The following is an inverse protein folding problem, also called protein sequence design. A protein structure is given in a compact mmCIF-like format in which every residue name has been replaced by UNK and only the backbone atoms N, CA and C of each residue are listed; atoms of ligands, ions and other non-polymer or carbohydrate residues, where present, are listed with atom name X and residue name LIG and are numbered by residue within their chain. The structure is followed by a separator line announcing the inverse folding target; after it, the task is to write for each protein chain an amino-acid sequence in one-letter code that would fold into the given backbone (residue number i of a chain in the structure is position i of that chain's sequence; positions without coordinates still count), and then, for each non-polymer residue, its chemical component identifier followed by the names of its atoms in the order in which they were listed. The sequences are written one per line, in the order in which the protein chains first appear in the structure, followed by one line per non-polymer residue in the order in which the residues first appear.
data_IF_737023225413
#
_entry.id   IF_737023225413
#
_cell.length_a   1.000
_cell.length_b   1.000
_cell.length_c   1.000
_cell.angle_alpha   90.00
_cell.angle_beta   90.00
_cell.angle_gamma   90.00
#
_symmetry.space_group_name_H-M   'P 1'
#
loop_
_entity.id
_entity.type
_entity.pdbx_description
1 polymer ?
#
# COMPACT_ATOMS: atom_id res chain seq x y z
N UNK A 1 20.59 13.42 -13.47
CA UNK A 1 19.09 14.06 -13.16
C UNK A 1 18.13 13.38 -13.08
N UNK A 2 17.04 13.50 -12.55
CA UNK A 2 15.97 12.54 -12.50
C UNK A 2 15.33 12.45 -13.68
N UNK A 3 15.64 13.04 -14.84
CA UNK A 3 14.90 12.73 -15.92
C UNK A 3 15.60 11.32 -16.79
N UNK A 4 16.93 11.48 -16.20
CA UNK A 4 17.94 10.47 -17.12
C UNK A 4 18.14 9.47 -16.14
N UNK A 5 17.86 9.10 -15.10
CA UNK A 5 18.18 8.23 -14.43
C UNK A 5 17.92 6.49 -15.18
N UNK A 6 18.77 6.36 -15.53
CA UNK A 6 19.16 4.95 -16.15
C UNK A 6 19.03 3.64 -15.68
N UNK A 7 20.23 3.89 -14.23
CA UNK A 7 20.46 2.87 -12.72
C UNK A 7 19.37 2.43 -12.56
N UNK A 8 19.38 1.11 -12.37
CA UNK A 8 18.28 -0.06 -12.22
C UNK A 8 17.96 0.37 -10.72
N UNK A 9 19.13 0.51 -9.89
CA UNK A 9 19.01 1.06 -8.38
C UNK A 9 17.96 1.91 -7.87
N UNK A 10 17.68 2.83 -8.50
CA UNK A 10 17.07 3.68 -8.59
C UNK A 10 15.31 3.92 -9.31
N UNK A 11 15.61 3.09 -9.76
CA UNK A 11 14.04 2.68 -10.44
C UNK A 11 13.52 1.31 -10.23
N UNK A 12 14.23 1.02 -8.78
CA UNK A 12 13.18 -0.09 -8.12
C UNK A 12 11.96 0.32 -7.96
N UNK A 13 10.92 -0.57 -8.50
CA UNK A 13 9.69 -0.59 -8.03
C UNK A 13 8.73 0.75 -8.26
N UNK A 14 9.49 1.59 -9.01
CA UNK A 14 8.79 2.93 -9.32
C UNK A 14 8.29 2.96 -11.20
N UNK A 15 6.89 2.80 -10.93
CA UNK A 15 6.35 3.33 -12.47
C UNK A 15 6.32 5.01 -12.14
N UNK A 16 7.90 5.30 -12.72
CA UNK A 16 7.93 6.47 -12.52
C UNK A 16 7.26 7.66 -13.71
N UNK A 17 6.23 8.40 -13.12
CA UNK A 17 5.68 9.26 -13.74
C UNK A 17 6.57 10.55 -13.77
N UNK A 18 6.82 11.46 -14.61
CA UNK A 18 7.96 12.21 -14.22
C UNK A 18 6.82 13.48 -13.27
N UNK A 19 7.00 14.03 -12.24
CA UNK A 19 6.19 14.92 -11.32
C UNK A 19 6.81 15.75 -10.60
N UNK A 20 6.89 16.52 -9.85
CA UNK A 20 7.11 17.65 -8.74
C UNK A 20 7.15 16.36 -7.57
N UNK A 21 6.23 15.48 -7.35
CA UNK A 21 6.39 14.69 -6.11
C UNK A 21 7.14 13.42 -6.69
N UNK A 22 7.70 12.79 -7.23
CA UNK A 22 8.55 12.24 -8.32
C UNK A 22 9.66 12.19 -7.75
N UNK A 23 10.13 13.91 -8.15
CA UNK A 23 11.00 14.44 -8.35
C UNK A 23 11.64 14.26 -6.52
N UNK A 24 10.65 14.99 -5.65
CA UNK A 24 11.16 15.04 -4.00
C UNK A 24 11.03 13.17 -3.83
N UNK A 25 10.68 12.64 -3.49
CA UNK A 25 10.73 11.32 -3.76
C UNK A 25 12.26 10.73 -4.24
N UNK A 26 12.76 10.82 -5.11
CA UNK A 26 13.93 10.64 -5.77
C UNK A 26 14.90 11.39 -5.23
N UNK A 27 14.69 12.14 -4.94
CA UNK A 27 15.82 13.21 -4.63
C UNK A 27 16.20 12.79 -2.29
N UNK A 28 14.73 12.93 -1.96
CA UNK A 28 14.62 12.02 -0.56
C UNK A 28 15.25 10.93 -0.61
N UNK A 29 14.78 9.83 -1.70
CA UNK A 29 15.23 8.56 -1.51
C UNK A 29 16.70 8.09 -1.98
N UNK A 30 17.70 8.96 -2.84
CA UNK A 30 18.56 9.30 -2.64
C UNK A 30 19.94 9.19 -1.60
N UNK A 31 19.41 10.24 -0.57
CA UNK A 31 19.27 10.74 0.58
C UNK A 31 19.69 9.50 1.54
N UNK A 32 18.36 8.74 1.84
CA UNK A 32 18.15 8.01 2.72
C UNK A 32 19.09 7.03 2.32
N UNK A 33 18.56 6.04 0.88
CA UNK A 33 20.03 5.04 0.68
C UNK A 33 20.90 5.31 0.82
N UNK A 34 21.41 6.67 0.64
CA UNK A 34 23.15 6.44 1.39
C UNK A 34 22.73 6.50 2.78
N UNK A 35 22.78 6.88 3.63
CA UNK A 35 21.97 6.72 5.22
C UNK A 35 22.17 5.36 5.25
N UNK A 36 21.74 4.65 5.14
CA UNK A 36 21.29 3.30 5.25
C UNK A 36 23.10 2.52 4.83
N UNK A 37 23.25 2.60 3.50
CA UNK A 37 24.46 2.25 3.21
C UNK A 37 26.07 2.61 3.62
N UNK A 38 25.94 4.07 4.37
CA UNK A 38 27.05 4.38 5.73
C UNK A 38 26.90 4.52 6.98
N UNK A 39 25.94 4.33 7.41
CA UNK A 39 25.70 4.43 8.83
C UNK A 39 24.86 3.57 9.47
N UNK A 40 24.07 2.57 8.36
CA UNK A 40 23.16 1.45 9.27
C UNK A 40 23.77 0.18 8.99
N UNK A 41 24.34 0.06 7.98
CA UNK A 41 24.91 -1.47 7.09
C UNK A 41 26.46 -1.44 7.36
N UNK A 42 26.88 -2.41 7.96
CA UNK A 42 28.07 -2.66 7.75
C UNK A 42 28.95 -2.45 6.18
N UNK A 43 30.13 -2.06 6.24
CA UNK A 43 31.55 -1.40 5.49
C UNK A 43 30.86 -2.55 3.78
N UNK A 44 31.44 -4.04 4.63
CA UNK A 44 31.02 -4.91 3.61
C UNK A 44 29.76 -5.36 2.85
N UNK A 45 28.56 -5.46 3.41
CA UNK A 45 27.23 -5.30 2.82
C UNK A 45 27.21 -4.08 1.99
N UNK A 46 27.55 -3.31 2.43
CA UNK A 46 27.05 -1.51 1.68
C UNK A 46 27.86 -2.08 0.89
N UNK A 47 29.19 -1.96 0.82
CA UNK A 47 30.10 -2.51 -0.96
C UNK A 47 29.28 -3.29 -1.72
N UNK A 48 28.88 -4.64 -1.28
CA UNK A 48 28.68 -5.65 -1.77
C UNK A 48 27.34 -5.06 -2.99
N UNK A 49 26.57 -4.14 -2.11
CA UNK A 49 25.06 -3.66 -2.99
C UNK A 49 26.14 -2.79 -3.76
N UNK A 50 26.61 -2.01 -2.98
CA UNK A 50 27.06 -0.63 -4.67
C UNK A 50 27.85 -1.51 -5.78
N UNK A 51 28.18 -2.73 -5.32
CA UNK A 51 29.11 -3.24 -6.31
C UNK A 51 27.76 -4.60 -7.39
N UNK A 52 27.01 -4.49 -7.02
CA UNK A 52 25.89 -5.42 -7.44
C UNK A 52 25.88 -6.74 -7.07
N UNK A 53 27.42 -6.99 -6.29
CA UNK A 53 27.11 -8.35 -5.71
C UNK A 53 26.01 -8.88 -4.54
N UNK A 54 25.18 -8.02 -4.64
CA UNK A 54 23.93 -8.58 -3.46
C UNK A 54 22.65 -7.15 -3.70
N UNK A 55 21.87 -6.91 -3.62
CA UNK A 55 20.55 -6.02 -3.76
C UNK A 55 19.73 -6.05 -2.75
N UNK A 56 20.15 -5.17 -1.88
CA UNK A 56 18.96 -4.64 -1.01
C UNK A 56 18.02 -3.72 -1.44
N UNK A 57 16.75 -3.83 -1.03
CA UNK A 57 15.56 -3.63 -1.43
C UNK A 57 15.36 -2.16 -0.82
N UNK A 58 14.55 -1.65 -1.12
CA UNK A 58 13.53 -0.59 -0.95
C UNK A 58 14.38 0.68 0.01
N UNK A 59 15.59 1.09 -0.22
CA UNK A 59 16.78 2.17 0.42
C UNK A 59 16.38 3.31 0.79
N UNK A 60 15.57 3.30 -0.06
CA UNK A 60 14.54 5.14 -0.71
C UNK A 60 13.79 5.16 0.85
N UNK A 61 13.57 4.26 1.41
CA UNK A 61 12.59 4.68 2.72
C UNK A 61 13.14 4.29 4.07
N UNK A 62 13.00 4.67 5.11
CA UNK A 62 13.17 4.47 6.58
C UNK A 62 11.57 4.09 7.31
N UNK A 63 11.42 2.76 6.67
CA UNK A 63 10.51 2.52 6.71
C UNK A 63 10.21 0.67 6.81
N UNK A 64 9.06 0.06 7.59
CA UNK A 64 8.63 -1.34 7.32
C UNK A 64 8.80 -1.50 6.33
N UNK A 65 8.88 -3.22 5.53
CA UNK A 65 8.94 -3.56 4.31
C UNK A 65 7.54 -3.65 3.58
N UNK A 66 6.60 -4.81 4.62
CA UNK A 66 5.03 -5.04 4.35
C UNK A 66 4.28 -5.15 4.84
N UNK A 67 3.51 -5.10 4.82
CA UNK A 67 2.06 -5.23 6.13
C UNK A 67 0.80 -5.97 5.86
N UNK A 68 0.74 -7.02 6.54
CA UNK A 68 -0.71 -7.53 6.84
C UNK A 68 -1.75 -6.60 7.56
N UNK A 69 -3.00 -6.65 7.01
CA UNK A 69 -4.06 -5.32 7.84
C UNK A 69 -4.76 -6.45 8.22
N UNK A 70 -5.54 -6.31 9.23
CA UNK A 70 -6.37 -7.23 9.86
C UNK A 70 -7.93 -6.34 8.99
N UNK A 71 -8.77 -6.90 8.07
CA UNK A 71 -10.07 -6.49 7.06
C UNK A 71 -11.20 -6.49 8.61
N UNK A 72 -10.95 -6.91 9.24
CA UNK A 72 -12.09 -7.30 10.42
C UNK A 72 -12.41 -5.83 11.46
N UNK A 73 -10.42 -5.42 11.92
CA UNK A 73 -10.77 -3.85 12.49
C UNK A 73 -11.00 -2.97 11.67
N UNK A 74 -10.84 -2.79 10.73
CA UNK A 74 -11.12 -2.00 9.77
C UNK A 74 -12.82 -1.83 9.30
N UNK A 75 -13.09 -2.75 9.68
CA UNK A 75 -14.54 -3.47 9.45
C UNK A 75 -15.07 -2.62 11.19
N UNK A 76 -14.56 -2.93 11.94
CA UNK A 76 -15.36 -2.51 13.53
C UNK A 76 -15.03 -1.36 13.58
N UNK A 77 -13.60 -0.55 13.56
CA UNK A 77 -13.02 0.70 13.99
C UNK A 77 -13.81 2.11 13.26
N UNK A 78 -13.75 1.55 11.57
CA UNK A 78 -13.47 2.54 10.15
C UNK A 78 -11.98 3.16 9.83
N UNK A 79 -12.07 4.31 9.33
CA UNK A 79 -11.10 5.36 9.68
C UNK A 79 -10.71 6.01 10.69
N UNK A 80 -9.92 6.16 11.65
CA UNK A 80 -10.08 6.93 12.51
C UNK A 80 -8.83 8.03 11.83
N UNK A 81 -9.68 9.17 12.43
CA UNK A 81 -8.29 10.36 11.94
C UNK A 81 -7.66 10.88 12.93
N UNK A 82 -7.11 12.21 12.60
CA UNK A 82 -6.43 12.54 13.54
C UNK A 82 -7.35 13.75 14.44
N UNK A 83 -7.05 13.79 16.08
CA UNK A 83 -8.06 14.25 17.30
C UNK A 83 -8.87 15.51 16.37
N UNK A 84 -9.25 15.87 16.40
CA UNK A 84 -10.61 17.11 15.99
C UNK A 84 -10.59 17.05 14.44
N UNK A 85 -10.40 16.01 13.65
CA UNK A 85 -10.39 16.23 12.49
C UNK A 85 -11.85 15.19 12.29
N UNK A 86 -12.66 15.41 10.61
CA UNK A 86 -13.60 14.39 10.07
C UNK A 86 -12.85 13.04 10.51
N UNK A 87 -13.33 11.96 10.80
CA UNK A 87 -12.99 10.60 11.02
C UNK A 87 -14.15 10.07 9.57
N UNK A 88 -14.31 8.78 9.37
CA UNK A 88 -15.07 7.74 8.61
C UNK A 88 -15.31 6.90 9.20
N UNK A 89 -16.44 7.02 9.99
CA UNK A 89 -17.35 5.88 11.24
C UNK A 89 -16.69 4.42 10.61
N UNK A 90 -17.35 3.15 11.08
CA UNK A 90 -17.70 1.74 10.34
C UNK A 90 -18.72 2.12 9.45
N UNK A 91 -17.92 1.22 8.46
CA UNK A 91 -18.66 1.01 7.20
C UNK A 91 -20.11 0.30 7.67
N UNK A 92 -21.49 0.73 6.68
CA UNK A 92 -22.31 -0.07 6.75
C UNK A 92 -23.02 -0.64 5.50
N UNK A 93 -22.03 -0.14 4.32
CA UNK A 93 -22.35 -0.73 2.76
C UNK A 93 -21.52 -1.01 2.39
N UNK A 94 -21.92 -2.39 1.55
CA UNK A 94 -20.36 -2.56 0.69
C UNK A 94 -19.30 -1.32 0.19
N UNK A 95 -20.04 -0.56 -0.73
CA UNK A 95 -19.08 0.36 -1.53
C UNK A 95 -18.51 1.37 -0.81
N UNK A 96 -19.05 1.16 0.43
CA UNK A 96 -18.23 2.43 1.45
C UNK A 96 -16.91 1.69 1.83
N UNK A 97 -17.62 -0.01 2.29
CA UNK A 97 -16.18 -0.66 2.96
C UNK A 97 -14.83 -0.46 1.69
N UNK A 98 -15.61 -0.81 0.09
CA UNK A 98 -14.97 -1.06 -0.43
C UNK A 98 -13.71 0.65 -0.79
N UNK A 99 -14.47 1.73 -0.65
CA UNK A 99 -13.93 2.97 -0.75
C UNK A 99 -12.82 3.33 0.42
N UNK A 100 -13.87 2.96 1.74
CA UNK A 100 -12.36 2.64 2.93
C UNK A 100 -10.96 2.02 3.14
N UNK A 101 -11.66 0.82 2.67
CA UNK A 101 -10.54 -0.20 1.91
C UNK A 101 -9.09 0.54 1.11
N UNK A 102 -9.76 1.45 0.13
CA UNK A 102 -8.64 1.89 -0.90
C UNK A 102 -8.21 3.58 0.14
N UNK A 103 -8.84 4.13 0.53
CA UNK A 103 -8.12 5.33 1.06
C UNK A 103 -6.93 4.41 2.42
N UNK A 104 -7.59 2.82 2.97
CA UNK A 104 -6.70 3.22 4.21
C UNK A 104 -4.87 2.43 3.92
N UNK A 105 -5.20 1.76 2.18
CA UNK A 105 -4.02 1.26 1.64
C UNK A 105 -3.38 2.65 1.29
N UNK A 106 -3.91 3.56 0.79
CA UNK A 106 -3.32 4.66 0.10
C UNK A 106 -2.61 5.61 0.91
N UNK A 107 -3.14 5.83 2.20
CA UNK A 107 -2.67 6.23 3.32
C UNK A 107 -1.47 5.36 3.82
N UNK A 108 -1.39 4.22 4.40
CA UNK A 108 -0.81 2.95 4.59
C UNK A 108 0.75 3.12 3.33
N UNK A 109 0.38 3.19 2.34
CA UNK A 109 1.79 2.98 1.53
C UNK A 109 2.67 3.88 1.67
N UNK A 110 1.92 5.27 2.78
CA UNK A 110 3.22 6.22 2.86
C UNK A 110 4.30 5.71 4.18
N UNK A 111 3.27 4.86 4.80
CA UNK A 111 3.96 4.30 5.90
C UNK A 111 5.05 3.16 5.91
N UNK A 112 5.09 2.25 4.77
CA UNK A 112 5.58 1.04 3.91
C UNK A 112 5.69 1.13 2.73
N UNK A 113 6.79 0.40 2.83
CA UNK A 113 8.05 0.31 1.32
C UNK A 113 7.18 -0.59 0.43
N UNK A 114 6.89 -1.57 0.93
CA UNK A 114 6.38 -2.62 0.38
C UNK A 114 5.33 -3.09 -0.34
N UNK A 115 4.58 -4.27 -0.25
CA UNK A 115 2.94 -4.68 -0.56
C UNK A 115 2.28 -4.69 0.96
N UNK A 116 1.56 -4.13 1.04
CA UNK A 116 0.02 -4.65 1.78
C UNK A 116 -0.98 -5.42 1.37
N UNK A 117 -1.23 -6.07 2.36
CA UNK A 117 -2.58 -6.86 2.69
C UNK A 117 -3.76 -7.04 3.28
N UNK A 118 -4.80 -7.30 2.56
CA UNK A 118 -6.11 -7.44 3.11
C UNK A 118 -6.21 -8.86 4.05
N UNK A 119 -6.54 -9.73 4.62
CA UNK A 119 -7.08 -11.21 5.46
C UNK A 119 -8.07 -11.26 4.83
N UNK A 120 -8.69 -12.44 4.68
CA UNK A 120 -9.93 -12.94 4.65
C UNK A 120 -10.84 -12.07 3.57
N UNK A 121 -10.61 -11.54 2.73
CA UNK A 121 -11.43 -10.35 1.36
C UNK A 121 -12.87 -10.79 1.62
N UNK A 122 -12.72 -12.19 0.94
CA UNK A 122 -14.04 -12.63 0.59
C UNK A 122 -14.74 -13.25 1.87
N UNK A 123 -14.12 -13.45 3.01
CA UNK A 123 -15.08 -13.96 3.96
C UNK A 123 -16.04 -12.78 4.90
N UNK A 124 -15.30 -11.48 4.84
CA UNK A 124 -15.15 -10.14 5.53
C UNK A 124 -16.36 -9.38 4.31
N UNK A 125 -16.40 -9.59 3.58
CA UNK A 125 -17.45 -8.63 2.95
C UNK A 125 -18.34 -9.25 2.42
N UNK A 126 -18.66 -10.82 2.68
CA UNK A 126 -19.82 -11.68 2.75
C UNK A 126 -21.24 -11.20 3.21
N UNK A 127 -20.62 -10.52 4.37
CA UNK A 127 -22.13 -10.37 5.31
C UNK A 127 -22.75 -8.92 4.79
N UNK A 128 -22.15 -7.94 4.41
CA UNK A 128 -22.46 -6.58 3.56
C UNK A 128 -23.30 -7.14 2.22
N UNK A 129 -22.93 -7.56 1.54
CA UNK A 129 -23.75 -8.33 0.46
C UNK A 129 -25.16 -9.29 1.14
N UNK A 130 -24.77 -9.86 2.06
CA UNK A 130 -26.16 -10.69 2.76
C UNK A 130 -27.06 -9.36 2.86
N UNK A 131 -26.72 -8.52 3.66
CA UNK A 131 -27.68 -7.46 4.68
C UNK A 131 -28.56 -6.90 3.62
N UNK A 132 -27.80 -6.17 2.73
CA UNK A 132 -27.95 -5.35 1.51
C UNK A 132 -28.69 -6.28 0.10
N UNK A 133 -28.62 -7.21 0.44
CA UNK A 133 -29.39 -8.31 -0.43
C UNK A 133 -28.64 -7.63 -1.79
N UNK A 134 -27.33 -7.66 -2.00
CA UNK A 134 -26.49 -7.27 -3.18
C UNK A 134 -26.80 -8.39 -4.38
N UNK A 135 -27.04 -7.85 -5.49
CA UNK A 135 -27.34 -8.64 -6.82
C UNK A 135 -25.60 -8.75 -7.24
N UNK A 136 -25.46 -9.89 -8.05
CA UNK A 136 -24.06 -10.37 -8.60
C UNK A 136 -23.65 -9.19 -9.25
N UNK A 137 -24.35 -8.18 -9.76
CA UNK A 137 -23.65 -6.59 -10.64
C UNK A 137 -23.52 -5.67 -9.82
N UNK A 138 -24.12 -5.49 -8.48
CA UNK A 138 -24.04 -4.59 -7.75
C UNK A 138 -22.87 -4.95 -6.79
N UNK A 139 -22.28 -6.01 -6.47
CA UNK A 139 -21.16 -6.18 -5.98
C UNK A 139 -20.40 -6.40 -6.63
N UNK A 140 -20.23 -6.94 -8.30
CA UNK A 140 -19.13 -6.64 -8.64
C UNK A 140 -18.65 -5.45 -9.38
N UNK A 141 -19.30 -4.40 -9.61
CA UNK A 141 -19.24 -2.72 -9.39
C UNK A 141 -18.29 -2.11 -8.53
N UNK A 142 -18.84 -2.49 -7.36
CA UNK A 142 -18.00 -2.75 -5.81
C UNK A 142 -16.60 -2.72 -5.83
N UNK A 143 -16.52 -4.38 -5.97
CA UNK A 143 -15.30 -4.76 -6.45
C UNK A 143 -14.38 -4.02 -7.68
N UNK A 144 -14.86 -3.54 -8.91
CA UNK A 144 -14.51 -3.22 -9.47
C UNK A 144 -13.84 -1.75 -9.22
N UNK A 145 -14.91 -1.24 -8.53
CA UNK A 145 -14.17 0.54 -7.77
C UNK A 145 -12.99 0.34 -6.90
N UNK A 146 -13.16 -0.63 -6.12
CA UNK A 146 -11.79 -1.12 -4.89
C UNK A 146 -10.61 -1.46 -5.98
N UNK A 147 -10.41 -2.32 -7.65
CA UNK A 147 -9.48 -2.50 -7.61
C UNK A 147 -9.05 -0.86 -8.32
N UNK A 148 -10.14 -0.74 -9.45
CA UNK A 148 -9.38 0.84 -9.81
C UNK A 148 -9.05 1.52 -8.87
N UNK A 149 -9.36 1.76 -7.46
CA UNK A 149 -8.95 2.83 -6.66
C UNK A 149 -7.33 2.37 -5.87
N UNK A 150 -7.64 1.05 -5.85
CA UNK A 150 -5.97 0.56 -5.92
C UNK A 150 -5.12 0.96 -6.66
N UNK A 151 -5.64 0.62 -8.03
CA UNK A 151 -4.25 0.87 -9.04
C UNK A 151 -4.51 2.89 -9.42
N UNK A 152 -5.19 3.48 -8.67
CA UNK A 152 -4.86 4.61 -8.75
C UNK A 152 -3.69 5.45 -7.94
N UNK A 153 -2.52 6.28 -8.63
CA UNK A 153 -1.03 6.82 -8.15
C UNK A 153 -1.55 7.47 -7.20
N UNK A 154 -1.01 6.96 -5.43
CA UNK A 154 -1.85 8.10 -4.43
C UNK A 154 -0.13 8.64 -3.54
N UNK A 155 0.72 7.79 -3.48
CA UNK A 155 2.04 8.26 -2.73
C UNK A 155 2.78 9.15 -3.88
N UNK A 156 2.61 10.32 -3.47
CA UNK A 156 2.79 11.49 -4.27
C UNK A 156 2.62 11.60 -5.85
N UNK A 157 1.29 10.86 -6.08
CA UNK A 157 1.18 11.15 -7.54
C UNK A 157 2.11 10.29 -8.72
N UNK A 158 3.13 9.61 -7.56
CA UNK A 158 3.93 8.53 -8.53
C UNK A 158 3.31 7.36 -8.34
N UNK A 159 2.94 6.19 -7.50
CA UNK A 159 2.94 4.68 -7.22
C UNK A 159 1.95 4.73 -6.84
N UNK A 160 0.96 3.92 -7.38
CA UNK A 160 -0.32 3.07 -6.71
C UNK A 160 0.27 1.86 -5.65
N UNK A 161 -0.52 2.04 -4.68
CA UNK A 161 -0.79 1.02 -3.59
C UNK A 161 0.03 -0.34 -4.03
N UNK A 162 1.15 -0.97 -3.63
CA UNK A 162 0.97 -2.47 -3.99
C UNK A 162 0.45 -3.18 -3.00
N UNK A 163 -0.74 -3.87 -3.30
CA UNK A 163 -1.85 -4.30 -2.82
C UNK A 163 -1.82 -5.67 -3.06
N UNK A 164 -2.50 -6.35 -1.93
CA UNK A 164 -3.03 -7.52 -2.19
C UNK A 164 -4.11 -8.15 -1.18
N UNK A 165 -4.69 -9.41 -1.69
CA UNK A 165 -5.80 -9.92 -1.07
C UNK A 165 -5.70 -11.41 -0.64
N UNK A 166 -6.06 -12.06 0.63
CA UNK A 166 -6.09 -13.63 0.28
C UNK A 166 -7.51 -13.49 0.28
N UNK A 167 -7.71 -14.66 -0.20
CA UNK A 167 -9.19 -15.59 -0.45
C UNK A 167 -8.71 -16.60 0.76
N UNK A 168 -10.16 -17.12 1.62
CA UNK A 168 -10.21 -18.38 2.08
C UNK A 168 -11.14 -19.02 1.58
N UNK A 169 -10.27 -20.43 1.46
CA UNK A 169 -10.11 -21.75 1.20
C UNK A 169 -11.44 -22.31 2.06
N UNK A 170 -11.29 -22.03 3.41
CA UNK A 170 -12.59 -22.51 3.86
C UNK A 170 -12.78 -21.60 4.82
N UNK A 171 -14.35 -21.22 5.45
CA UNK A 171 -14.45 -20.04 5.91
C UNK A 171 -14.08 -20.65 7.67
N UNK A 172 -13.42 -19.39 8.19
CA UNK A 172 -12.75 -18.81 9.47
C UNK A 172 -13.92 -19.19 10.63
N UNK A 173 -13.66 -19.92 11.89
CA UNK A 173 -14.63 -20.08 12.45
C UNK A 173 -14.85 -18.73 13.55
N UNK A 174 -14.08 -18.22 13.34
CA UNK A 174 -13.77 -16.92 14.35
C UNK A 174 -14.68 -15.22 14.01
N UNK A 175 -15.47 -15.65 13.02
CA UNK A 175 -16.24 -14.80 12.37
C UNK A 175 -17.88 -14.28 13.74
#
# INVERSE_FOLDING_TARGET
SYVKIEDWRVKENSTVTYSVGGLILSNSGAVTANYWLSEIYDEEIAQAHRNADIHIHDLSMLTGYCAGWSLKQLIKEGLGGITGKITSAPAKHLSVLCTQMVNFLGIMQNEWAGAQAFSSFDTYLAPFVKVDNLSYEEVKKCIESFIYGVNTPSRWGTQAPFSNITLDWTVPNDL
#
